data_IF_127475667714
#
_entry.id   IF_127475667714
#
_cell.length_a   1.000
_cell.length_b   1.000
_cell.length_c   1.000
_cell.angle_alpha   90.00
_cell.angle_beta   90.00
_cell.angle_gamma   90.00
#
_symmetry.space_group_name_H-M   'P 1'
#
loop_
_entity.id
_entity.type
_entity.pdbx_description
1 polymer ?
#
# COMPACT_ATOMS: atom_id res chain seq x y z
N UNK A 1 31.57 -14.73 -55.02
CA UNK A 1 32.64 -13.49 -54.13
C UNK A 1 33.85 -13.70 -53.81
N UNK A 2 34.54 -13.16 -54.15
CA UNK A 2 36.23 -13.68 -54.28
C UNK A 2 36.73 -13.89 -52.81
N UNK A 3 36.89 -15.10 -52.54
CA UNK A 3 37.67 -15.38 -51.00
C UNK A 3 38.59 -13.98 -50.52
N UNK A 4 39.34 -13.31 -51.18
CA UNK A 4 40.03 -12.21 -50.65
C UNK A 4 39.20 -11.15 -49.78
N UNK A 5 38.15 -11.23 -50.27
CA UNK A 5 37.05 -9.64 -49.67
C UNK A 5 36.79 -10.45 -48.45
N UNK A 6 36.62 -11.92 -48.07
CA UNK A 6 36.04 -12.51 -46.86
C UNK A 6 36.77 -12.08 -45.55
N UNK A 7 37.83 -12.43 -46.10
CA UNK A 7 39.76 -12.12 -44.95
C UNK A 7 39.54 -10.77 -44.78
N UNK A 8 39.68 -9.89 -45.84
CA UNK A 8 39.76 -8.14 -45.22
C UNK A 8 38.32 -8.01 -44.26
N UNK A 9 36.91 -8.64 -44.26
CA UNK A 9 36.10 -8.36 -43.16
C UNK A 9 36.32 -8.73 -41.92
N UNK A 10 36.75 -9.96 -42.40
CA UNK A 10 36.96 -10.73 -40.76
C UNK A 10 38.38 -9.95 -39.87
N UNK A 11 39.49 -9.44 -40.51
CA UNK A 11 40.13 -9.11 -39.71
C UNK A 11 39.87 -7.37 -39.28
N UNK A 12 39.03 -6.66 -40.44
CA UNK A 12 38.06 -5.46 -39.95
C UNK A 12 37.72 -5.57 -38.62
N UNK A 13 36.30 -6.24 -38.79
CA UNK A 13 35.48 -7.32 -37.63
C UNK A 13 36.44 -7.33 -36.60
N UNK A 14 37.20 -7.82 -36.62
CA UNK A 14 38.05 -8.07 -35.02
C UNK A 14 38.83 -6.97 -34.26
N UNK A 15 39.41 -6.35 -35.55
CA UNK A 15 40.04 -5.08 -34.79
C UNK A 15 38.94 -4.06 -34.11
N UNK A 16 37.88 -3.85 -34.97
CA UNK A 16 36.75 -3.24 -34.43
C UNK A 16 36.09 -3.69 -33.14
N UNK A 17 36.01 -5.36 -32.74
CA UNK A 17 35.89 -5.99 -31.07
C UNK A 17 37.12 -5.45 -30.68
N UNK A 18 38.04 -5.42 -30.48
CA UNK A 18 39.20 -5.20 -29.70
C UNK A 18 39.69 -3.63 -29.56
N UNK A 19 39.05 -2.55 -30.97
CA UNK A 19 38.61 -1.23 -29.72
C UNK A 19 37.60 -1.49 -29.19
N UNK A 20 36.66 -1.61 -29.30
CA UNK A 20 35.44 -1.54 -28.29
C UNK A 20 35.71 -2.19 -27.08
N UNK A 21 36.32 -3.44 -26.75
CA UNK A 21 37.12 -4.16 -25.43
C UNK A 21 38.13 -2.67 -24.83
N UNK A 22 39.08 -1.88 -25.52
CA UNK A 22 40.01 -1.42 -25.01
C UNK A 22 38.96 0.07 -24.29
N UNK A 23 38.11 0.36 -24.89
CA UNK A 23 37.28 1.73 -24.70
C UNK A 23 36.30 1.21 -23.61
N UNK A 24 35.54 -0.34 -23.08
CA UNK A 24 34.84 -0.82 -22.05
C UNK A 24 35.84 -0.46 -20.64
N UNK A 25 37.13 -0.93 -20.85
CA UNK A 25 38.03 -1.58 -19.82
C UNK A 25 38.27 -0.14 -19.18
N UNK A 26 38.99 0.77 -20.30
CA UNK A 26 39.30 2.07 -19.90
C UNK A 26 38.08 3.49 -19.47
N UNK A 27 36.69 2.77 -19.73
CA UNK A 27 35.47 3.72 -19.22
C UNK A 27 35.87 3.01 -17.48
N UNK A 28 35.94 1.59 -17.04
CA UNK A 28 35.31 0.79 -16.24
C UNK A 28 37.32 1.45 -15.07
N UNK A 29 38.03 1.57 -15.78
CA UNK A 29 39.05 1.88 -15.22
C UNK A 29 38.46 3.57 -14.43
N UNK A 30 38.25 4.63 -15.22
CA UNK A 30 37.56 5.67 -14.87
C UNK A 30 36.96 5.72 -13.73
N UNK A 31 35.88 4.54 -13.67
CA UNK A 31 34.69 4.85 -12.50
C UNK A 31 35.24 4.15 -11.39
N UNK A 32 36.32 3.27 -11.69
CA UNK A 32 36.89 3.04 -9.91
C UNK A 32 38.16 3.76 -9.58
N UNK A 33 38.51 4.64 -10.15
CA UNK A 33 38.92 5.44 -9.48
C UNK A 33 38.19 6.87 -9.01
N UNK A 34 37.27 7.30 -9.27
CA UNK A 34 36.35 7.90 -8.50
C UNK A 34 35.35 7.81 -7.26
N UNK A 35 35.44 6.41 -6.76
CA UNK A 35 34.76 5.33 -6.03
C UNK A 35 35.94 5.57 -4.98
N UNK A 36 36.92 5.84 -4.50
CA UNK A 36 37.94 5.30 -4.23
C UNK A 36 38.61 6.91 -3.35
N UNK A 37 38.08 7.93 -2.70
CA UNK A 37 38.19 8.90 -1.77
C UNK A 37 37.29 9.12 -0.77
N UNK A 38 36.66 8.40 -0.10
CA UNK A 38 36.67 8.83 1.39
C UNK A 38 36.98 7.88 2.65
N UNK A 39 38.32 8.39 3.09
CA UNK A 39 38.34 7.97 4.83
C UNK A 39 38.24 9.38 5.90
N UNK A 40 37.22 9.11 6.87
CA UNK A 40 37.15 10.27 7.88
C UNK A 40 38.47 10.87 8.57
N UNK A 41 38.96 11.85 8.69
CA UNK A 41 39.50 12.42 9.42
C UNK A 41 38.98 13.12 10.54
N UNK A 42 39.23 13.56 11.68
CA UNK A 42 39.61 13.45 13.05
C UNK A 42 39.34 15.28 12.83
N UNK A 43 38.56 15.57 14.04
CA UNK A 43 38.64 16.82 14.34
C UNK A 43 39.52 16.85 14.87
N UNK A 44 40.19 18.32 14.92
CA UNK A 44 39.22 19.87 15.68
C UNK A 44 39.51 21.20 14.96
N UNK A 45 38.24 22.13 15.41
CA UNK A 45 38.43 23.54 15.97
C UNK A 45 38.52 24.67 15.36
N UNK A 46 37.93 25.30 15.08
CA UNK A 46 37.73 26.89 15.09
C UNK A 46 37.93 27.87 13.79
N UNK A 47 37.69 28.59 13.44
CA UNK A 47 37.53 29.90 13.73
C UNK A 47 35.69 30.54 12.35
N UNK A 48 34.98 31.31 12.73
CA UNK A 48 34.11 32.30 12.59
C UNK A 48 35.05 33.18 11.03
N UNK A 49 34.35 33.10 10.08
CA UNK A 49 33.95 34.68 9.84
C UNK A 49 32.75 34.62 8.77
N UNK A 50 31.50 35.17 9.14
CA UNK A 50 30.56 36.20 8.59
C UNK A 50 29.81 35.75 7.01
N UNK A 51 28.89 36.49 6.84
CA UNK A 51 27.88 36.19 5.50
C UNK A 51 27.46 36.51 4.62
N UNK A 52 26.74 35.90 3.92
CA UNK A 52 26.20 37.02 3.09
C UNK A 52 24.79 36.51 2.38
N UNK A 53 23.49 37.20 2.64
CA UNK A 53 22.33 36.98 1.86
C UNK A 53 21.96 36.61 0.68
N UNK A 54 21.53 35.38 0.28
CA UNK A 54 20.44 35.67 -0.82
C UNK A 54 19.57 36.57 -0.88
N UNK A 55 19.27 37.43 -1.94
CA UNK A 55 18.11 38.75 -1.65
C UNK A 55 16.91 38.08 -2.49
N UNK A 56 15.39 37.92 -2.00
CA UNK A 56 14.18 37.67 -1.95
C UNK A 56 14.19 39.35 -3.21
N UNK A 57 13.66 39.30 -4.38
CA UNK A 57 13.07 40.71 -5.44
C UNK A 57 11.83 40.51 -4.63
N UNK A 58 11.97 41.94 -3.82
CA UNK A 58 10.50 42.58 -3.32
C UNK A 58 10.30 43.93 -4.45
N UNK A 59 9.41 44.22 -5.24
CA UNK A 59 8.58 45.53 -5.57
C UNK A 59 7.37 44.65 -6.42
N UNK A 60 6.10 45.00 -6.68
CA UNK A 60 5.44 46.88 -6.01
C UNK A 60 3.89 46.29 -5.83
N UNK A 61 3.21 47.13 -4.87
CA UNK A 61 1.80 47.50 -4.91
C UNK A 61 1.56 48.70 -5.35
N UNK A 62 0.44 48.75 -6.11
CA UNK A 62 -0.40 49.83 -6.44
C UNK A 62 -2.05 49.19 -7.06
N UNK A 63 -3.09 49.60 -6.74
CA UNK A 63 -3.55 50.54 -7.03
C UNK A 63 -4.57 49.83 -5.91
N UNK A 64 -5.25 51.50 -5.24
CA UNK A 64 -6.47 51.41 -5.23
C UNK A 64 -7.88 52.17 -6.34
N UNK A 65 -8.60 51.36 -6.36
CA UNK A 65 -9.76 52.23 -6.56
C UNK A 65 -11.48 51.84 -6.56
N UNK A 66 -11.55 52.52 -5.57
CA UNK A 66 -13.09 52.65 -5.00
C UNK A 66 -14.44 52.59 -6.12
N UNK A 67 -14.81 51.90 -5.95
CA UNK A 67 -16.50 52.34 -6.64
C UNK A 67 -17.55 51.56 -6.10
N UNK A 68 -18.54 52.69 -6.08
CA UNK A 68 -19.51 52.76 -4.95
C UNK A 68 -20.54 51.83 -5.24
N UNK A 69 -21.09 51.65 -3.65
CA UNK A 69 -22.48 50.89 -3.32
C UNK A 69 -23.12 51.27 -4.26
N UNK A 70 -24.52 50.52 -4.84
CA UNK A 70 -25.76 51.52 -5.35
C UNK A 70 -26.69 51.29 -3.88
N UNK A 71 -27.29 52.50 -3.92
CA UNK A 71 -28.29 52.54 -2.92
C UNK A 71 -29.49 51.74 -4.00
N UNK A 72 -30.32 51.18 -2.90
CA UNK A 72 -31.63 50.27 -2.79
C UNK A 72 -32.79 51.14 -3.47
N UNK A 73 -33.24 51.39 -4.49
CA UNK A 73 -34.37 51.91 -4.62
C UNK A 73 -35.70 51.14 -4.52
N UNK A 74 -37.12 51.71 -3.83
CA UNK A 74 -37.76 51.37 -3.49
C UNK A 74 -38.66 51.09 -4.33
N UNK A 75 -39.28 49.76 -4.72
CA UNK A 75 -40.63 49.81 -5.42
C UNK A 75 -41.65 49.09 -5.13
N UNK A 76 -42.58 49.26 -4.48
CA UNK A 76 -43.89 48.90 -4.78
C UNK A 76 -44.20 46.83 -4.52
N UNK A 77 -44.70 46.79 -3.85
CA UNK A 77 -45.79 45.82 -2.92
C UNK A 77 -46.72 45.37 -3.99
N UNK A 78 -46.91 43.89 -4.57
CA UNK A 78 -47.71 43.22 -5.00
C UNK A 78 -48.13 42.37 -3.51
N UNK A 79 -49.53 42.58 -2.91
CA UNK A 79 -49.88 41.67 -2.20
C UNK A 79 -50.55 40.40 -2.55
N UNK A 80 -49.99 39.17 -3.00
CA UNK A 80 -50.29 37.74 -3.24
C UNK A 80 -50.29 36.78 -2.46
N UNK A 81 -50.93 36.01 -2.21
CA UNK A 81 -50.93 35.05 -0.73
C UNK A 81 -49.67 34.27 -1.07
N UNK A 82 -48.59 34.35 -0.47
CA UNK A 82 -47.73 33.64 0.33
C UNK A 82 -47.84 32.14 0.35
N UNK A 83 -47.53 31.38 -0.83
CA UNK A 83 -47.29 30.26 -0.93
C UNK A 83 -46.40 29.43 0.16
N UNK A 84 -46.56 28.99 1.18
CA UNK A 84 -45.95 28.09 2.42
C UNK A 84 -45.40 27.15 1.69
N UNK A 85 -43.48 27.39 1.39
CA UNK A 85 -42.88 26.52 0.44
C UNK A 85 -43.46 25.21 1.33
N UNK A 86 -43.95 24.14 1.08
CA UNK A 86 -44.03 22.75 1.20
C UNK A 86 -42.74 22.05 1.39
N UNK A 87 -42.60 21.37 2.15
CA UNK A 87 -40.98 20.95 2.70
C UNK A 87 -41.02 19.73 1.95
N UNK A 88 -40.22 19.77 0.62
CA UNK A 88 -40.41 18.51 -0.15
C UNK A 88 -39.69 17.44 1.17
N UNK A 89 -40.43 16.77 1.18
CA UNK A 89 -39.43 15.50 2.19
C UNK A 89 -38.17 15.31 1.39
N UNK A 90 -37.29 15.33 1.90
CA UNK A 90 -35.82 14.66 1.58
C UNK A 90 -35.91 13.16 1.55
N UNK A 91 -35.69 12.27 0.63
CA UNK A 91 -35.75 11.08 0.68
C UNK A 91 -34.87 11.01 1.39
N UNK A 92 -35.04 10.27 2.65
CA UNK A 92 -34.62 9.56 3.54
C UNK A 92 -33.51 8.67 2.51
N UNK A 93 -32.11 8.66 2.89
CA UNK A 93 -31.29 7.50 1.62
C UNK A 93 -31.64 6.36 2.75
N UNK A 94 -32.20 5.39 1.82
CA UNK A 94 -32.06 3.70 2.02
C UNK A 94 -31.34 3.50 2.10
N UNK A 95 -30.64 2.72 3.62
CA UNK A 95 -29.52 2.47 3.69
C UNK A 95 -29.37 1.08 2.81
N UNK A 96 -28.39 1.19 1.98
CA UNK A 96 -28.45 0.05 0.91
C UNK A 96 -27.36 -1.10 1.48
N UNK A 97 -28.86 -2.00 1.40
CA UNK A 97 -27.34 -3.07 2.37
C UNK A 97 -26.68 -3.78 2.28
N UNK A 98 -25.51 -3.77 3.07
CA UNK A 98 -24.29 -4.41 3.49
C UNK A 98 -23.76 -6.08 3.20
N UNK A 99 -23.26 -6.25 2.45
CA UNK A 99 -23.32 -7.87 2.18
C UNK A 99 -22.37 -8.11 2.78
N UNK A 100 -23.14 -9.33 3.76
CA UNK A 100 -22.74 -9.88 5.16
C UNK A 100 -21.92 -10.85 4.48
N UNK A 101 -20.58 -10.51 4.88
CA UNK A 101 -19.12 -11.18 4.05
C UNK A 101 -19.30 -12.58 4.79
N UNK A 102 -19.63 -12.75 5.61
CA UNK A 102 -19.86 -14.34 6.22
C UNK A 102 -20.33 -15.66 5.83
N UNK A 103 -21.09 -14.81 5.08
CA UNK A 103 -22.23 -15.62 3.73
C UNK A 103 -21.22 -15.98 2.69
N UNK A 104 -20.53 -15.43 2.67
CA UNK A 104 -18.94 -16.09 1.04
C UNK A 104 -18.53 -16.77 1.14
N UNK A 105 -18.08 -17.09 0.32
CA UNK A 105 -16.96 -18.02 -0.32
C UNK A 105 -16.23 -18.24 -1.94
N UNK A 106 -15.29 -18.98 -2.16
CA UNK A 106 -14.81 -18.80 -3.42
C UNK A 106 -15.62 -18.76 -4.08
N UNK A 107 -17.13 -19.07 -3.57
CA UNK A 107 -18.02 -19.45 -5.41
C UNK A 107 -18.77 -18.04 -5.55
N UNK A 108 -19.14 -17.75 -4.29
CA UNK A 108 -20.32 -16.42 -4.37
C UNK A 108 -20.80 -15.95 -2.73
N UNK A 109 -21.46 -15.87 -2.57
CA UNK A 109 -22.30 -14.70 -1.60
C UNK A 109 -23.51 -15.38 -1.08
N UNK A 110 -23.93 -15.75 0.27
CA UNK A 110 -25.66 -15.91 0.26
C UNK A 110 -26.26 -17.01 -0.22
N UNK A 111 -27.39 -17.16 -1.02
CA UNK A 111 -27.67 -18.30 -1.51
C UNK A 111 -27.22 -18.71 -3.02
N UNK A 112 -26.15 -17.93 -3.68
CA UNK A 112 -24.86 -18.21 -4.49
C UNK A 112 -23.53 -18.97 -3.87
N UNK A 113 -23.69 -18.73 -2.52
CA UNK A 113 -22.44 -19.70 -2.21
C UNK A 113 -22.87 -20.98 -2.34
N UNK A 114 -22.34 -21.84 -2.97
CA UNK A 114 -22.18 -23.06 -3.03
C UNK A 114 -21.09 -23.34 -2.28
N UNK A 115 -21.69 -24.62 -1.45
CA UNK A 115 -20.00 -25.13 -0.33
C UNK A 115 -19.04 -25.57 -1.19
N UNK A 116 -17.79 -25.33 -1.32
CA UNK A 116 -16.63 -25.81 -2.02
C UNK A 116 -16.12 -26.84 -1.35
N UNK A 117 -15.87 -28.30 -1.85
CA UNK A 117 -14.73 -28.97 -1.78
C UNK A 117 -12.93 -28.51 -1.42
N UNK A 118 -12.44 -28.97 -0.35
CA UNK A 118 -11.07 -28.43 -0.01
C UNK A 118 -10.14 -28.85 -1.17
N UNK A 119 -9.55 -27.60 -1.68
CA UNK A 119 -9.10 -28.04 -3.11
C UNK A 119 -7.51 -28.72 -2.74
N UNK A 120 -7.13 -29.64 -3.57
CA UNK A 120 -5.78 -29.78 -3.47
C UNK A 120 -5.04 -29.21 -4.06
N UNK A 121 -4.48 -28.01 -3.06
CA UNK A 121 -3.51 -26.97 -3.55
C UNK A 121 -1.97 -27.93 -2.94
N UNK A 122 -0.70 -27.65 -3.91
CA UNK A 122 0.30 -28.11 -3.27
C UNK A 122 0.68 -27.04 -2.01
N UNK A 123 0.65 -27.05 -0.59
CA UNK A 123 0.14 -26.08 0.51
C UNK A 123 1.59 -25.59 0.86
N UNK A 124 2.60 -26.48 0.60
CA UNK A 124 4.05 -26.25 1.37
C UNK A 124 4.84 -24.82 0.76
N UNK A 125 4.19 -24.46 -0.43
CA UNK A 125 4.63 -22.89 -1.27
C UNK A 125 4.08 -21.77 -0.05
N UNK A 126 3.23 -22.44 0.66
CA UNK A 126 2.26 -20.71 1.40
C UNK A 126 1.63 -20.86 2.74
N UNK A 127 1.85 -21.96 3.64
CA UNK A 127 1.88 -22.15 4.76
C UNK A 127 2.37 -23.34 5.84
N UNK A 128 2.89 -22.69 6.72
CA UNK A 128 3.67 -23.07 7.91
C UNK A 128 3.31 -23.98 8.32
N UNK A 129 4.14 -25.06 8.71
CA UNK A 129 3.80 -26.47 8.96
C UNK A 129 4.51 -26.18 10.75
N UNK A 130 5.24 -25.45 10.79
CA UNK A 130 5.95 -24.54 12.00
C UNK A 130 5.89 -23.34 12.30
N UNK A 131 6.05 -23.17 13.74
CA UNK A 131 5.36 -22.18 14.41
C UNK A 131 6.66 -20.44 13.41
N UNK A 132 6.35 -19.60 13.29
CA UNK A 132 7.01 -18.48 12.80
C UNK A 132 8.14 -18.15 13.61
N UNK A 133 9.32 -18.13 13.56
CA UNK A 133 10.76 -17.57 14.13
C UNK A 133 10.27 -16.21 14.03
N UNK A 134 9.96 -15.33 15.30
CA UNK A 134 10.25 -14.04 15.06
C UNK A 134 11.48 -13.25 15.24
N UNK A 135 11.80 -11.96 13.98
CA UNK A 135 12.61 -11.38 13.66
C UNK A 135 13.15 -10.46 14.94
N UNK A 136 14.48 -10.93 15.11
CA UNK A 136 14.78 -10.00 16.45
C UNK A 136 15.72 -8.73 15.37
N UNK A 137 15.06 -7.79 15.69
CA UNK A 137 16.32 -6.74 15.32
C UNK A 137 16.71 -5.63 16.89
N UNK A 138 18.05 -6.02 16.61
CA UNK A 138 18.40 -4.86 18.13
C UNK A 138 18.30 -3.56 17.81
N UNK A 139 18.29 -2.86 16.70
CA UNK A 139 18.13 -1.20 16.27
C UNK A 139 17.14 -0.92 15.77
N UNK A 140 16.47 -2.05 15.93
CA UNK A 140 14.53 -1.72 15.89
C UNK A 140 14.08 -1.03 17.12
N UNK A 141 13.38 0.22 16.88
CA UNK A 141 12.42 0.43 18.13
C UNK A 141 11.48 -0.97 18.41
N UNK A 142 11.19 -0.91 19.60
CA UNK A 142 10.86 -2.29 20.72
C UNK A 142 8.89 -1.45 20.30
N UNK A 143 8.15 -3.09 20.57
CA UNK A 143 6.90 -2.61 20.80
C UNK A 143 6.41 -2.02 22.09
N UNK A 144 5.43 -1.14 22.07
CA UNK A 144 5.28 0.01 23.48
C UNK A 144 4.73 -0.94 24.26
N UNK A 145 3.85 -1.69 23.68
CA UNK A 145 2.62 -2.57 24.41
C UNK A 145 2.72 -3.84 24.92
N UNK A 146 3.91 -4.52 23.95
CA UNK A 146 4.13 -6.11 24.33
C UNK A 146 5.89 -6.61 24.72
N UNK A 147 5.97 -7.10 25.49
CA UNK A 147 7.72 -7.55 26.19
C UNK A 147 8.02 -8.68 24.88
N UNK A 148 9.20 -8.61 24.51
CA UNK A 148 9.52 -9.33 23.73
C UNK A 148 9.27 -10.88 24.46
N UNK A 149 8.76 -11.39 24.87
CA UNK A 149 8.49 -12.48 25.09
C UNK A 149 7.03 -12.47 25.03
N UNK A 150 6.06 -11.57 25.34
CA UNK A 150 4.86 -11.51 24.86
C UNK A 150 4.58 -12.36 23.53
N UNK A 151 5.13 -11.22 22.79
CA UNK A 151 5.10 -11.32 21.31
C UNK A 151 5.39 -12.42 20.68
N UNK A 152 6.80 -13.01 21.58
CA UNK A 152 6.95 -14.36 21.15
C UNK A 152 6.28 -15.60 21.42
N UNK A 153 5.29 -15.34 22.32
CA UNK A 153 4.30 -16.03 22.71
C UNK A 153 3.22 -16.13 21.35
N UNK A 154 2.54 -14.82 21.08
CA UNK A 154 1.93 -14.36 20.47
C UNK A 154 1.98 -14.81 18.86
N UNK A 155 2.76 -14.80 18.11
CA UNK A 155 3.20 -15.81 17.31
C UNK A 155 3.81 -17.26 17.06
N UNK A 156 3.95 -17.55 18.75
CA UNK A 156 4.33 -19.44 18.60
C UNK A 156 3.37 -19.89 18.47
N UNK A 157 2.59 -19.32 17.53
CA UNK A 157 1.06 -19.99 17.18
C UNK A 157 1.65 -21.88 17.78
N UNK A 158 0.40 -22.88 18.42
CA UNK A 158 0.30 -23.89 18.52
C UNK A 158 0.05 -25.02 16.81
N UNK A 159 0.42 -26.03 17.27
CA UNK A 159 0.44 -26.97 16.21
C UNK A 159 -1.53 -26.94 15.78
N UNK A 160 -2.53 -26.96 16.58
CA UNK A 160 -3.88 -26.77 16.65
C UNK A 160 -3.70 -25.82 15.71
N UNK A 161 -3.49 -24.53 16.03
CA UNK A 161 -4.01 -23.48 15.14
C UNK A 161 -3.23 -23.30 13.95
N UNK A 162 -2.33 -23.78 13.70
CA UNK A 162 -1.33 -23.98 12.44
C UNK A 162 -2.53 -24.98 11.74
N UNK A 163 -2.51 -26.01 12.22
CA UNK A 163 -3.27 -26.81 11.23
C UNK A 163 -5.01 -26.47 10.62
N UNK A 164 -5.45 -25.38 12.02
CA UNK A 164 -6.78 -24.64 11.60
C UNK A 164 -6.46 -23.61 10.44
N UNK A 165 -5.68 -23.05 10.74
CA UNK A 165 -5.28 -22.20 9.56
C UNK A 165 -4.78 -22.73 8.07
N UNK A 166 -3.93 -24.20 8.16
CA UNK A 166 -4.62 -24.93 6.54
C UNK A 166 -6.05 -25.12 5.92
N UNK A 167 -6.56 -25.88 7.34
CA UNK A 167 -7.78 -26.47 6.81
C UNK A 167 -8.64 -24.76 6.30
N UNK A 168 -8.68 -23.98 6.50
CA UNK A 168 -9.48 -22.63 6.11
C UNK A 168 -8.77 -22.43 4.97
N UNK A 169 -7.54 -21.94 4.90
CA UNK A 169 -6.74 -22.00 3.33
C UNK A 169 -6.76 -22.97 1.96
N UNK A 170 -7.22 -24.15 2.68
CA UNK A 170 -7.66 -25.27 1.56
C UNK A 170 -8.62 -25.39 1.69
N UNK A 171 -9.99 -24.96 2.93
CA UNK A 171 -11.36 -24.98 2.43
C UNK A 171 -11.88 -24.07 1.72
N UNK A 172 -11.14 -22.88 0.87
CA UNK A 172 -12.05 -22.28 0.07
C UNK A 172 -12.94 -21.12 0.84
N UNK A 173 -13.64 -21.92 1.96
CA UNK A 173 -14.89 -20.71 3.09
C UNK A 173 -13.97 -19.67 3.34
N UNK A 174 -14.73 -18.51 3.59
CA UNK A 174 -14.37 -17.44 4.31
C UNK A 174 -14.10 -18.03 6.27
N UNK A 175 -13.21 -17.09 6.60
CA UNK A 175 -13.35 -16.84 7.93
C UNK A 175 -13.51 -15.77 8.56
N UNK A 176 -13.96 -15.72 9.25
CA UNK A 176 -14.58 -14.55 10.19
C UNK A 176 -13.31 -14.16 11.12
N UNK A 177 -12.90 -12.94 11.10
CA UNK A 177 -11.54 -12.73 11.93
C UNK A 177 -12.26 -10.97 13.13
N UNK A 178 -13.92 -10.80 12.22
CA UNK A 178 -14.42 -10.05 13.23
C UNK A 178 -15.67 -9.46 12.51
N UNK A 179 -16.89 -9.19 12.83
CA UNK A 179 -17.80 -8.62 11.75
C UNK A 179 -17.40 -7.77 10.89
N UNK A 180 -17.93 -7.85 9.65
CA UNK A 180 -16.99 -6.91 8.27
C UNK A 180 -15.58 -7.48 7.88
N UNK A 181 -15.09 -8.47 8.53
CA UNK A 181 -13.26 -8.57 8.15
C UNK A 181 -13.28 -10.00 7.89
N UNK A 182 -13.24 -10.28 6.98
CA UNK A 182 -12.87 -11.97 6.72
C UNK A 182 -11.73 -12.17 5.64
N UNK A 183 -10.96 -13.84 6.07
CA UNK A 183 -10.18 -13.96 5.13
C UNK A 183 -10.39 -15.14 4.31
N UNK A 184 -9.50 -15.17 3.34
CA UNK A 184 -9.54 -16.93 2.69
C UNK A 184 -8.87 -16.54 1.38
N UNK A 185 -8.63 -17.84 0.89
CA UNK A 185 -7.41 -18.08 -0.05
C UNK A 185 -8.58 -18.31 -1.20
N UNK A 186 -8.16 -17.56 -2.17
CA UNK A 186 -8.45 -17.82 -3.73
C UNK A 186 -7.72 -17.72 -4.56
N UNK A 187 -7.64 -18.83 -5.62
CA UNK A 187 -6.55 -18.66 -6.83
C UNK A 187 -5.46 -18.79 -6.46
N UNK A 188 -5.07 -19.05 -5.79
CA UNK A 188 -3.53 -19.05 -4.91
C UNK A 188 -2.70 -17.65 -3.93
N UNK A 189 -4.26 -16.83 -3.67
CA UNK A 189 -3.83 -15.71 -3.78
C UNK A 189 -4.46 -15.81 -1.93
N UNK A 190 -4.06 -15.16 -1.06
CA UNK A 190 -4.71 -14.69 0.39
C UNK A 190 -5.18 -12.96 0.66
N UNK A 191 -6.56 -13.35 0.52
CA UNK A 191 -7.66 -12.19 0.71
C UNK A 191 -7.88 -11.69 1.71
N UNK A 192 -8.09 -10.47 2.42
CA UNK A 192 -8.37 -9.87 3.86
C UNK A 192 -9.73 -9.32 3.11
N UNK A 193 -11.03 -9.46 3.06
CA UNK A 193 -12.08 -8.49 2.12
C UNK A 193 -12.58 -7.64 3.99
N UNK A 194 -12.37 -6.70 3.94
CA UNK A 194 -13.06 -5.52 5.19
C UNK A 194 -14.29 -4.68 4.94
N UNK A 195 -15.46 -4.75 5.03
CA UNK A 195 -16.37 -3.64 5.06
C UNK A 195 -16.09 -2.54 6.05
N UNK A 196 -15.86 -1.62 5.01
CA UNK A 196 -15.41 -0.17 5.83
C UNK A 196 -16.45 0.31 6.32
N UNK A 197 -17.76 0.28 5.95
CA UNK A 197 -19.37 0.43 6.61
C UNK A 197 -19.62 -0.37 8.12
N UNK A 198 -19.13 -1.55 8.34
CA UNK A 198 -19.11 -1.84 9.93
C UNK A 198 -18.41 -1.44 10.26
N UNK A 199 -19.14 -1.39 11.58
CA UNK A 199 -18.56 -1.13 12.72
C UNK A 199 -17.70 -2.33 13.81
N UNK A 200 -17.18 -1.12 14.84
CA UNK A 200 -15.91 -2.60 15.75
C UNK A 200 -14.56 -3.24 15.30
N UNK A 201 -14.11 -1.87 14.36
CA UNK A 201 -12.86 -2.20 14.17
C UNK A 201 -12.41 -0.95 13.57
N UNK A 202 -10.91 -0.73 13.87
CA UNK A 202 -10.47 0.90 13.48
C UNK A 202 -9.30 0.03 12.59
N UNK A 203 -8.79 0.90 11.47
CA UNK A 203 -7.54 0.92 10.14
C UNK A 203 -6.68 1.81 11.04
N UNK A 204 -5.39 1.40 10.76
CA UNK A 204 -4.14 2.27 11.47
C UNK A 204 -3.26 1.90 10.77
N UNK A 205 -2.59 3.06 10.72
CA UNK A 205 -1.04 3.41 9.92
C UNK A 205 -0.11 3.68 10.87
N UNK A 206 0.61 2.74 10.99
CA UNK A 206 1.66 2.32 12.24
C UNK A 206 2.71 2.84 12.03
N UNK A 207 3.37 4.08 12.10
CA UNK A 207 4.54 4.13 11.63
C UNK A 207 5.22 4.20 13.30
N UNK A 208 6.53 3.96 12.91
CA UNK A 208 7.35 4.13 14.34
C UNK A 208 8.02 5.42 14.91
N UNK A 209 7.54 5.61 16.07
CA UNK A 209 7.70 6.71 17.08
C UNK A 209 8.87 7.54 17.07
N UNK A 210 9.52 7.73 16.00
CA UNK A 210 10.89 8.63 15.75
C UNK A 210 10.91 9.80 14.63
N UNK A 211 11.63 10.80 14.85
CA UNK A 211 11.87 11.64 13.87
C UNK A 211 12.77 11.36 12.46
N UNK A 212 13.42 10.29 12.84
CA UNK A 212 14.25 9.60 12.19
C UNK A 212 13.47 9.58 10.41
N UNK A 213 13.33 9.39 9.56
CA UNK A 213 13.00 9.03 8.35
C UNK A 213 13.22 8.11 7.86
N UNK A 214 12.86 6.73 7.37
CA UNK A 214 13.33 5.60 7.32
C UNK A 214 13.88 4.89 7.99
N UNK A 215 13.23 4.83 9.61
CA UNK A 215 13.14 3.66 10.27
C UNK A 215 12.82 2.84 9.96
N UNK A 216 13.40 1.99 10.19
CA UNK A 216 12.62 0.13 10.09
C UNK A 216 12.45 0.02 11.85
N UNK A 217 11.40 -1.06 11.11
CA UNK A 217 10.24 -1.99 12.46
C UNK A 217 10.50 -3.66 11.52
N UNK A 218 9.96 -4.40 12.75
CA UNK A 218 9.28 -5.50 12.37
C UNK A 218 8.22 -5.44 12.66
N UNK A 219 7.41 -6.13 11.95
CA UNK A 219 5.84 -6.42 11.77
C UNK A 219 5.29 -6.32 13.14
N UNK A 220 5.98 -7.28 14.36
CA UNK A 220 5.69 -7.39 15.38
C UNK A 220 5.60 -5.75 16.55
N UNK A 221 6.42 -4.95 15.77
CA UNK A 221 6.18 -3.18 16.12
C UNK A 221 4.60 -3.18 16.28
N UNK A 222 3.88 -3.34 15.52
CA UNK A 222 2.33 -3.06 14.84
C UNK A 222 1.62 -3.67 15.77
N UNK A 223 2.22 -4.90 16.59
CA UNK A 223 0.83 -5.75 17.38
C UNK A 223 0.68 -5.14 18.75
N UNK A 224 -1.27 -5.24 18.58
CA UNK A 224 -1.85 -5.24 19.90
C UNK A 224 -2.45 -6.36 20.18
N UNK A 225 -3.08 -6.29 21.62
CA UNK A 225 -3.87 -7.28 21.78
C UNK A 225 -5.35 -7.25 21.02
N UNK A 226 -5.45 -6.07 20.49
CA UNK A 226 -6.77 -5.65 19.52
C UNK A 226 -6.35 -6.14 18.48
N UNK A 227 -5.30 -6.37 17.75
CA UNK A 227 -5.13 -6.77 16.64
C UNK A 227 -5.89 -7.79 15.83
N UNK A 228 -6.59 -7.90 14.79
CA UNK A 228 -6.73 -8.56 13.96
C UNK A 228 -6.18 -9.14 13.07
N UNK A 229 -5.40 -8.02 12.14
CA UNK A 229 -4.37 -8.42 10.83
C UNK A 229 -3.30 -7.58 11.06
N UNK A 230 -2.65 -7.73 10.64
CA UNK A 230 -0.81 -6.63 10.54
C UNK A 230 -0.36 -7.03 9.19
N UNK A 231 -0.26 -6.37 8.60
CA UNK A 231 0.57 -6.29 7.37
C UNK A 231 1.53 -5.11 6.48
N UNK A 232 2.26 -5.05 6.08
CA UNK A 232 3.95 -4.10 5.41
C UNK A 232 2.57 -3.43 5.00
N UNK A 233 3.14 -1.89 4.66
CA UNK A 233 2.42 -1.00 3.37
C UNK A 233 3.51 -0.39 3.11
N UNK A 234 4.26 0.57 2.85
CA UNK A 234 4.99 1.61 2.41
C UNK A 234 6.53 0.85 1.79
N UNK A 235 6.69 1.35 0.43
CA UNK A 235 8.10 0.94 0.07
C UNK A 235 9.18 1.54 1.29
N UNK A 236 10.02 0.55 1.67
CA UNK A 236 11.46 1.28 2.29
C UNK A 236 12.31 1.54 1.16
N UNK A 237 12.92 2.93 1.41
CA UNK A 237 13.81 4.07 0.98
C UNK A 237 13.16 4.91 -0.08
N UNK A 238 11.78 4.63 -0.27
CA UNK A 238 10.87 5.46 -1.04
C UNK A 238 10.10 6.57 -0.49
N UNK A 239 10.03 7.17 -0.36
CA UNK A 239 9.20 8.74 -0.06
C UNK A 239 7.57 8.73 -0.21
N UNK A 240 6.97 7.56 0.47
CA UNK A 240 5.43 7.51 0.77
C UNK A 240 4.30 8.88 0.96
N UNK A 241 3.28 8.70 0.73
CA UNK A 241 2.29 9.66 0.90
C UNK A 241 1.74 8.94 3.04
N UNK A 242 2.56 8.75 3.98
CA UNK A 242 2.04 8.44 5.12
C UNK A 242 1.43 8.83 6.04
N UNK A 243 -0.06 8.92 6.77
CA UNK A 243 -0.56 9.52 7.55
C UNK A 243 -0.91 8.87 8.74
N UNK A 244 -0.70 8.63 10.13
CA UNK A 244 -1.19 7.83 11.27
C UNK A 244 -2.86 8.49 11.01
N UNK A 245 -3.74 8.16 11.80
CA UNK A 245 -5.07 8.11 12.74
C UNK A 245 -4.88 9.71 13.42
N UNK A 246 -4.53 9.73 14.10
CA UNK A 246 -3.61 10.87 15.00
C UNK A 246 -3.25 12.02 14.11
N UNK A 247 -2.93 12.14 12.83
CA UNK A 247 -2.76 13.20 11.99
C UNK A 247 -1.01 13.23 12.10
N UNK A 248 -0.48 12.46 12.55
CA UNK A 248 1.07 12.17 12.37
C UNK A 248 1.33 11.72 10.92
N UNK A 249 2.13 12.73 10.33
CA UNK A 249 2.77 12.11 9.11
C UNK A 249 4.37 11.84 9.25
N UNK A 250 4.89 10.78 8.78
CA UNK A 250 6.03 10.97 8.30
C UNK A 250 7.17 11.58 7.45
N UNK A 251 5.76 11.17 6.25
CA UNK A 251 6.19 12.16 5.10
C UNK A 251 5.24 12.07 3.83
N UNK A 252 5.26 13.10 3.28
CA UNK A 252 4.39 13.58 1.89
C UNK A 252 5.11 13.59 0.86
N UNK A 253 4.79 12.85 -0.48
CA UNK A 253 5.53 13.07 -1.28
C UNK A 253 4.54 13.03 -2.74
N UNK A 254 4.62 14.12 -3.47
CA UNK A 254 4.29 14.01 -4.62
C UNK A 254 3.96 13.22 -5.98
N UNK A 255 3.31 12.72 -6.10
CA UNK A 255 3.16 11.77 -7.37
C UNK A 255 3.16 10.44 -7.08
N UNK A 256 2.76 9.91 -5.87
CA UNK A 256 2.79 8.84 -5.22
C UNK A 256 1.73 8.10 -5.22
N UNK A 257 1.16 7.10 -5.54
CA UNK A 257 0.05 6.40 -5.14
C UNK A 257 -0.09 6.55 -3.30
N UNK A 258 -1.23 6.37 -2.81
CA UNK A 258 -1.66 6.24 -1.45
C UNK A 258 -3.53 5.36 -1.31
N UNK A 259 -3.02 5.12 -0.96
CA UNK A 259 -4.52 4.56 0.34
C UNK A 259 -4.54 5.52 0.98
N UNK A 260 -5.79 6.42 1.54
CA UNK A 260 -6.28 7.27 1.84
C UNK A 260 -7.73 7.12 2.25
N UNK A 261 -7.81 7.88 3.56
CA UNK A 261 -9.22 8.35 3.89
C UNK A 261 -9.91 9.53 3.31
N UNK A 262 -10.73 10.61 3.14
CA UNK A 262 -11.15 11.64 3.35
C UNK A 262 -12.42 11.75 3.44
N UNK A 263 -12.53 12.85 3.80
CA UNK A 263 -14.08 12.88 4.44
C UNK A 263 -14.57 11.61 4.59
N UNK A 264 -14.44 11.12 5.52
CA UNK A 264 -15.20 9.42 5.92
C UNK A 264 -14.80 8.43 4.86
N UNK A 265 -14.11 8.85 3.65
CA UNK A 265 -14.64 7.53 2.81
C UNK A 265 -12.86 7.20 2.09
N UNK A 266 -12.50 6.19 2.22
CA UNK A 266 -11.19 5.77 1.72
C UNK A 266 -11.58 5.70 0.05
N UNK A 267 -10.23 5.86 -0.03
CA UNK A 267 -9.23 5.78 -1.79
C UNK A 267 -8.44 5.40 -2.16
N UNK A 268 -8.37 5.03 -3.41
CA UNK A 268 -7.14 4.93 -4.35
C UNK A 268 -6.69 5.43 -4.88
N UNK A 269 -5.61 6.36 -4.91
CA UNK A 269 -5.00 7.69 -6.17
C UNK A 269 -3.66 8.17 -5.81
N UNK A 270 -3.10 9.06 -6.84
CA UNK A 270 -2.28 9.95 -6.48
C UNK A 270 -2.19 11.41 -5.97
N UNK A 271 -2.11 11.62 -4.62
CA UNK A 271 -2.04 12.93 -3.84
C UNK A 271 -1.35 14.03 -4.37
N UNK A 272 -1.37 14.30 -5.04
CA UNK A 272 -0.59 15.61 -5.81
C UNK A 272 -0.30 17.43 -5.43
N UNK A 273 -0.73 17.04 -4.08
CA UNK A 273 -0.61 18.54 -3.47
C UNK A 273 -1.02 18.77 -1.72
N UNK A 274 0.14 19.29 -1.43
CA UNK A 274 -0.17 19.32 0.23
C UNK A 274 -1.39 19.71 0.37
N UNK A 275 -2.29 20.83 0.10
CA UNK A 275 -3.71 21.03 0.63
C UNK A 275 -4.64 19.86 0.32
N UNK A 276 -4.48 19.01 -0.74
CA UNK A 276 -5.24 17.87 -0.56
C UNK A 276 -4.41 16.70 -0.07
N UNK A 277 -3.74 16.23 0.52
CA UNK A 277 -3.27 15.38 1.70
C UNK A 277 -3.48 16.03 3.13
N UNK A 278 -3.27 17.37 3.09
CA UNK A 278 -3.62 18.05 4.80
C UNK A 278 -5.25 17.70 5.18
N UNK A 279 -6.23 17.71 3.91
CA UNK A 279 -7.49 16.88 3.97
C UNK A 279 -7.79 14.85 3.87
N UNK A 280 -6.64 14.76 4.34
CA UNK A 280 -6.84 13.07 4.33
C UNK A 280 -6.22 13.01 6.13
N UNK A 281 -7.68 11.90 6.61
CA UNK A 281 -7.55 11.76 7.86
C UNK A 281 -6.33 10.85 8.31
N UNK A 282 -6.74 9.47 7.40
CA UNK A 282 -5.21 8.15 7.58
C UNK A 282 -5.33 8.21 6.20
N UNK A 283 -3.20 7.31 5.62
CA UNK A 283 -3.01 7.40 4.29
C UNK A 283 -1.82 6.68 4.46
N UNK A 284 -2.04 5.33 3.63
CA UNK A 284 -0.48 4.52 3.57
C UNK A 284 -0.26 4.63 1.69
N UNK A 285 1.37 5.18 1.69
CA UNK A 285 1.82 5.21 1.03
C UNK A 285 1.95 3.03 0.31
N UNK A 286 2.43 3.73 -1.40
CA UNK A 286 2.98 2.78 -2.27
C UNK A 286 2.49 3.47 -3.92
N UNK A 287 1.89 2.03 -4.37
CA UNK A 287 1.97 2.02 -5.46
C UNK A 287 3.05 0.90 -6.61
N UNK A 288 3.13 0.79 -7.73
CA UNK A 288 2.11 1.53 -8.85
C UNK A 288 0.60 0.86 -8.14
N UNK A 289 -0.09 2.09 -8.60
CA UNK A 289 -1.59 1.64 -9.40
C UNK A 289 -1.80 0.85 -10.31
N UNK A 290 -2.17 -0.09 -10.49
CA UNK A 290 -2.55 -1.49 -11.29
C UNK A 290 -3.62 -1.78 -11.34
N UNK A 291 -4.68 -1.52 -11.04
CA UNK A 291 -5.95 -1.52 -11.08
C UNK A 291 -6.64 0.00 -11.60
N UNK A 292 -7.57 0.02 -12.62
CA UNK A 292 -8.18 1.41 -12.74
C UNK A 292 -9.63 1.45 -13.24
N UNK A 293 -10.70 1.57 -12.61
CA UNK A 293 -11.88 1.47 -13.50
C UNK A 293 -12.50 0.13 -13.26
N UNK A 294 -12.05 -0.98 -12.45
CA UNK A 294 -12.53 -2.11 -12.33
C UNK A 294 -11.58 -3.06 -13.69
N UNK A 295 -10.62 -2.66 -14.27
CA UNK A 295 -9.86 -3.17 -14.82
C UNK A 295 -8.26 -3.34 -15.09
N UNK A 296 -7.53 -4.59 -15.42
CA UNK A 296 -5.80 -4.11 -15.08
C UNK A 296 -5.40 -2.50 -15.62
N UNK A 297 -4.96 -1.93 -15.43
CA UNK A 297 -4.57 -0.84 -15.85
C UNK A 297 -3.55 -0.28 -15.03
N UNK A 298 -2.08 -0.19 -15.97
CA UNK A 298 -0.71 -0.13 -14.78
C UNK A 298 -0.55 1.32 -15.13
N UNK A 299 0.26 1.62 -13.70
CA UNK A 299 0.34 2.90 -14.09
C UNK A 299 -0.46 4.33 -14.62
N UNK A 300 -1.99 4.13 -14.24
CA UNK A 300 -2.84 5.20 -15.16
C UNK A 300 -2.68 6.56 -14.99
N UNK A 301 -1.78 6.71 -13.61
CA UNK A 301 -1.34 8.08 -12.72
C UNK A 301 -0.62 8.52 -12.74
N UNK A 302 0.65 8.01 -13.90
CA UNK A 302 1.88 7.78 -14.29
C UNK A 302 2.52 8.31 -12.93
N UNK A 303 2.15 8.02 -11.87
CA UNK A 303 3.54 7.66 -10.75
C UNK A 303 4.70 7.53 -10.92
N UNK A 304 5.10 8.28 -9.81
CA UNK A 304 6.87 8.14 -9.98
C UNK A 304 7.85 7.83 -10.19
N UNK A 305 7.88 6.35 -10.73
CA UNK A 305 8.27 5.11 -10.95
C UNK A 305 9.27 5.81 -11.94
N UNK A 306 10.71 5.21 -12.51
CA UNK A 306 11.62 5.12 -13.49
C UNK A 306 10.98 3.87 -14.05
N UNK A 307 11.14 3.77 -15.11
CA UNK A 307 10.67 2.66 -16.66
C UNK A 307 10.99 1.34 -15.91
N UNK A 308 12.57 1.32 -15.37
CA UNK A 308 13.14 0.27 -15.41
C UNK A 308 12.21 -0.69 -13.85
N UNK A 309 11.65 -0.17 -12.79
CA UNK A 309 11.62 -0.65 -11.53
C UNK A 309 9.69 -0.68 -12.22
N UNK A 310 9.15 0.22 -13.16
CA UNK A 310 8.09 -0.31 -13.20
C UNK A 310 7.94 -1.75 -14.20
N UNK A 311 8.73 -1.82 -14.98
CA UNK A 311 9.12 -2.94 -16.26
C UNK A 311 9.29 -4.22 -15.24
N UNK A 312 10.03 -3.94 -14.31
CA UNK A 312 10.21 -5.50 -13.21
C UNK A 312 9.17 -5.16 -12.14
N UNK A 313 8.63 -4.54 -12.10
CA UNK A 313 7.22 -4.59 -10.67
C UNK A 313 6.06 -5.35 -11.55
N UNK A 314 6.28 -5.20 -12.74
CA UNK A 314 5.11 -5.63 -14.33
C UNK A 314 5.32 -7.20 -14.43
N UNK A 315 6.14 -7.33 -14.21
CA UNK A 315 6.22 -8.83 -15.10
C UNK A 315 6.95 -9.68 -14.04
N UNK A 316 7.75 -9.34 -13.05
CA UNK A 316 8.20 -10.43 -12.11
C UNK A 316 7.07 -11.27 -11.23
N UNK A 317 7.21 -12.35 -10.70
CA UNK A 317 6.11 -14.05 -10.08
C UNK A 317 7.00 -13.57 -8.77
N UNK A 318 7.40 -12.43 -8.41
CA UNK A 318 7.19 -12.41 -6.66
C UNK A 318 6.34 -12.09 -5.83
N UNK A 319 6.79 -12.41 -4.33
CA UNK A 319 5.16 -12.30 -3.55
C UNK A 319 4.81 -10.63 -4.17
N UNK A 320 3.36 -10.93 -4.26
CA UNK A 320 2.72 -9.28 -4.06
C UNK A 320 1.97 -8.75 -2.84
N UNK A 321 2.46 -7.94 -2.52
CA UNK A 321 1.09 -7.19 -1.24
C UNK A 321 0.33 -5.96 -2.19
N UNK A 322 -0.93 -5.78 -1.63
CA UNK A 322 -1.80 -4.85 -2.27
C UNK A 322 -3.08 -4.20 -1.61
N UNK A 323 -3.71 -3.42 -1.86
CA UNK A 323 -5.09 -2.39 -1.22
C UNK A 323 -5.62 -2.64 -2.39
N UNK A 324 -7.07 -3.09 -2.59
CA UNK A 324 -7.68 -2.59 -3.55
C UNK A 324 -9.13 -2.42 -3.11
N UNK A 325 -9.62 -1.45 -4.04
CA UNK A 325 -11.59 -0.80 -3.50
C UNK A 325 -12.28 -1.34 -4.39
N UNK A 326 -13.25 -1.07 -3.34
CA UNK A 326 -14.81 -1.14 -4.30
C UNK A 326 -15.19 0.15 -5.03
N UNK A 327 -15.79 0.13 -6.08
CA UNK A 327 -16.43 1.57 -6.99
C UNK A 327 -17.29 2.22 -6.00
N UNK A 328 -17.88 1.47 -4.99
CA UNK A 328 -19.00 1.98 -4.03
C UNK A 328 -18.30 2.75 -2.96
N UNK A 329 -16.78 2.54 -2.56
CA UNK A 329 -15.82 2.76 -1.41
C UNK A 329 -16.35 1.84 -0.17
N UNK A 330 -17.44 1.03 -0.55
CA UNK A 330 -17.51 -0.13 0.88
C UNK A 330 -16.84 -1.66 1.33
N UNK A 331 -15.98 -1.79 0.48
CA UNK A 331 -14.95 -2.94 0.61
C UNK A 331 -14.21 -2.78 0.11
N UNK A 332 -12.91 -2.67 1.06
CA UNK A 332 -10.91 -2.94 1.12
C UNK A 332 -11.05 -4.53 0.91
N UNK A 333 -10.09 -4.71 0.38
CA UNK A 333 -9.40 -6.20 -0.41
C UNK A 333 -7.51 -5.69 0.41
N UNK A 334 -7.45 -6.33 1.51
CA UNK A 334 -5.76 -6.78 1.10
C UNK A 334 -5.50 -7.83 0.91
N UNK A 335 -4.94 -8.06 -0.64
CA UNK A 335 -4.39 -9.17 -0.90
C UNK A 335 -3.09 -9.27 -1.35
N UNK A 336 -2.26 -10.86 -0.54
CA UNK A 336 -0.66 -11.16 -0.64
C UNK A 336 -1.26 -12.42 -1.76
N UNK A 337 -0.08 -12.53 -3.18
CA UNK A 337 -0.27 -13.52 -4.20
C UNK A 337 1.59 -13.86 -3.76
N UNK A 338 1.73 -15.31 -4.27
CA UNK A 338 2.70 -15.61 -4.35
C UNK A 338 2.86 -16.06 -6.08
N UNK A 339 3.94 -15.70 -6.65
CA UNK A 339 4.21 -16.49 -8.38
C UNK A 339 3.07 -15.49 -8.96
N UNK A 340 2.47 -14.69 -9.21
CA UNK A 340 1.43 -14.26 -9.96
C UNK A 340 2.62 -12.69 -10.58
N UNK A 341 1.91 -12.70 -11.60
CA UNK A 341 2.48 -10.90 -12.11
C UNK A 341 1.61 -10.28 -11.69
N UNK A 342 1.45 -9.23 -11.73
CA UNK A 342 0.26 -7.52 -11.28
C UNK A 342 -0.71 -7.93 -12.41
N UNK A 343 -0.61 -8.60 -13.95
CA UNK A 343 -1.63 -8.97 -14.08
C UNK A 343 -2.12 -9.50 -13.88
N UNK A 344 -1.69 -10.70 -13.11
CA UNK A 344 -3.05 -12.28 -12.61
C UNK A 344 -3.41 -11.77 -11.62
N UNK A 345 -2.70 -11.25 -10.66
CA UNK A 345 -2.70 -10.84 -9.28
C UNK A 345 -4.27 -9.70 -9.69
N UNK A 346 -4.30 -8.91 -10.54
CA UNK A 346 -5.72 -8.21 -10.73
C UNK A 346 -6.55 -8.94 -11.61
N UNK A 347 -6.30 -9.30 -12.04
CA UNK A 347 -7.27 -10.80 -12.64
C UNK A 347 -8.11 -11.19 -11.51
N UNK A 348 -7.35 -11.91 -10.31
CA UNK A 348 -7.49 -12.59 -9.08
C UNK A 348 -8.42 -11.82 -8.42
N UNK A 349 -7.96 -10.67 -7.67
CA UNK A 349 -8.78 -9.82 -7.02
C UNK A 349 -10.02 -9.40 -7.90
N UNK A 350 -10.49 -9.48 -9.24
CA UNK A 350 -11.19 -8.55 -10.13
C UNK A 350 -12.41 -10.09 -10.09
N UNK A 351 -11.72 -11.27 -10.32
CA UNK A 351 -12.72 -12.42 -10.16
C UNK A 351 -13.22 -12.15 -8.95
N UNK A 352 -12.61 -12.56 -7.77
CA UNK A 352 -13.40 -12.47 -6.56
C UNK A 352 -14.56 -11.85 -6.29
N UNK A 353 -13.94 -10.43 -6.58
CA UNK A 353 -15.25 -9.45 -6.49
C UNK A 353 -16.39 -9.57 -7.51
N UNK A 354 -16.13 -10.03 -8.77
CA UNK A 354 -17.61 -10.41 -9.67
C UNK A 354 -18.37 -11.52 -9.01
N UNK A 355 -17.66 -12.36 -8.21
CA UNK A 355 -17.82 -13.78 -7.86
C UNK A 355 -19.19 -13.57 -6.48
N UNK A 356 -18.25 -12.35 -5.79
CA UNK A 356 -19.19 -11.88 -4.38
C UNK A 356 -19.97 -10.14 -4.61
N UNK A 357 -20.34 -10.17 -6.04
CA UNK A 357 -21.03 -9.32 -6.57
C UNK A 357 -20.55 -7.70 -6.26
N UNK A 358 -19.26 -8.03 -5.94
CA UNK A 358 -19.06 -6.57 -5.82
C UNK A 358 -17.80 -6.18 -6.94
N UNK A 359 -17.84 -4.49 -7.45
CA UNK A 359 -17.40 -4.05 -8.51
C UNK A 359 -16.09 -4.01 -7.99
N UNK A 360 -15.27 -4.40 -7.73
CA UNK A 360 -13.47 -3.68 -7.50
C UNK A 360 -13.67 -2.37 -8.42
N UNK A 361 -12.61 -1.40 -8.40
CA UNK A 361 -12.49 -0.56 -9.35
C UNK A 361 -11.02 0.01 -9.23
N UNK A 362 -10.47 0.14 -8.12
CA UNK A 362 -8.47 0.31 -7.88
C UNK A 362 -8.22 -0.12 -6.98
N UNK A 363 -6.66 -0.68 -7.41
CA UNK A 363 -5.73 -1.35 -6.94
C UNK A 363 -4.54 -0.91 -7.01
N UNK A 364 -3.98 -0.77 -5.78
CA UNK A 364 -2.20 -0.24 -5.78
C UNK A 364 -1.23 -1.64 -4.90
N UNK A 365 -0.52 -1.73 -5.31
CA UNK A 365 0.98 -2.29 -4.33
C UNK A 365 1.06 -1.39 -3.01
N UNK A 366 1.20 -2.26 -2.13
CA UNK A 366 2.71 -2.15 -1.27
C UNK A 366 3.39 -2.79 -1.46
N UNK A 367 4.53 -2.78 -0.32
CA UNK A 367 5.91 -3.81 -0.53
C UNK A 367 5.54 -4.75 -0.44
N UNK A 368 6.25 -5.67 -1.59
CA UNK A 368 6.19 -6.90 -1.46
C UNK A 368 7.70 -7.58 -1.41
N UNK A 369 7.68 -8.81 -2.31
CA UNK A 369 8.69 -9.40 -2.21
C UNK A 369 9.70 -10.09 -0.50
N UNK A 370 10.54 -9.50 -0.39
CA UNK A 370 11.07 -9.55 0.85
C UNK A 370 10.61 -8.96 1.86
N UNK A 371 9.98 -7.81 1.61
CA UNK A 371 9.21 -6.93 2.54
C UNK A 371 7.66 -7.38 2.64
N UNK A 372 7.10 -8.41 1.91
CA UNK A 372 5.78 -8.75 1.98
C UNK A 372 5.51 -9.40 3.29
N UNK A 373 4.68 -9.33 4.40
CA UNK A 373 4.04 -9.48 5.25
C UNK A 373 2.38 -9.14 5.47
N UNK A 374 1.72 -10.57 6.34
CA UNK A 374 0.51 -10.34 6.62
C UNK A 374 0.42 -11.73 7.39
N UNK A 375 -0.20 -11.33 8.70
CA UNK A 375 -0.39 -12.23 9.49
C UNK A 375 -1.97 -11.81 9.74
N UNK A 376 -2.42 -12.66 10.45
CA UNK A 376 -3.95 -12.56 11.17
C UNK A 376 -4.52 -13.31 12.37
N UNK A 377 -5.29 -12.80 13.16
CA UNK A 377 -5.94 -13.16 14.33
C UNK A 377 -6.10 -14.90 13.81
N UNK A 378 -5.94 -16.06 15.16
CA UNK A 378 -6.22 -16.45 15.00
C UNK A 378 -6.16 -17.22 16.95
N UNK A 379 -7.46 -17.22 17.02
CA UNK A 379 -7.61 -17.70 18.27
C UNK A 379 -6.66 -16.34 19.41
N UNK A 380 -6.12 -17.06 20.38
CA UNK A 380 -5.17 -15.52 20.39
C UNK A 380 -3.57 -15.52 20.38
N UNK A 381 -3.40 -15.87 19.07
CA UNK A 381 -2.26 -15.95 17.89
C UNK A 381 -2.65 -15.12 16.95
N UNK A 382 -1.27 -14.39 16.87
CA UNK A 382 -1.10 -13.81 15.52
C UNK A 382 -0.38 -15.04 14.49
N UNK A 383 -1.06 -14.64 13.65
CA UNK A 383 -0.18 -16.16 12.48
C UNK A 383 -0.28 -15.64 11.66
N UNK A 384 1.27 -15.24 10.42
CA UNK A 384 1.83 -14.47 9.67
C UNK A 384 1.14 -15.83 8.48
N UNK A 385 0.39 -15.54 7.58
CA UNK A 385 -0.06 -16.50 6.21
C UNK A 385 0.98 -16.83 5.43
N UNK A 386 1.95 -15.52 5.48
CA UNK A 386 2.84 -16.35 4.71
C UNK A 386 4.26 -17.00 5.23
N UNK A 387 4.67 -17.85 4.59
CA UNK A 387 6.03 -18.40 5.03
C UNK A 387 7.09 -17.88 5.06
N UNK A 388 7.23 -16.93 5.29
CA UNK A 388 8.62 -15.87 5.46
C UNK A 388 8.58 -15.19 6.29
N UNK A 389 10.20 -15.26 7.19
CA UNK A 389 10.15 -14.75 8.37
C UNK A 389 9.61 -13.14 8.47
N UNK A 390 9.82 -12.19 9.81
CA UNK A 390 9.66 -11.23 9.87
C UNK A 390 10.27 -9.86 8.42
N UNK A 391 9.97 -9.35 7.52
CA UNK A 391 10.92 -7.79 7.09
C UNK A 391 11.24 -7.39 8.07
N UNK A 392 12.26 -6.29 7.79
CA UNK A 392 12.18 -4.81 8.07
C UNK A 392 11.01 -4.03 6.81
N UNK A 393 10.22 -3.44 7.47
CA UNK A 393 9.58 -2.70 7.09
C UNK A 393 9.77 -1.12 7.77
N UNK A 394 8.78 -0.04 6.87
CA UNK A 394 8.82 1.47 7.49
C UNK A 394 7.54 1.58 8.37
N UNK A 395 6.59 0.98 7.69
CA UNK A 395 5.13 1.49 8.34
C UNK A 395 3.92 0.01 8.51
N UNK A 396 2.79 0.19 9.00
CA UNK A 396 2.69 -1.65 8.87
C UNK A 396 0.71 -0.72 8.15
N UNK A 397 0.12 -1.46 7.52
CA UNK A 397 -1.38 -1.29 7.97
C UNK A 397 -2.01 -2.37 8.66
N UNK A 398 -2.25 -1.97 9.72
CA UNK A 398 -3.31 -2.62 10.46
C UNK A 398 -4.52 -2.96 10.48
N UNK A 399 -5.52 -3.95 11.19
CA UNK A 399 -7.31 -3.67 11.65
C UNK A 399 -6.30 -4.19 12.86
N UNK A 400 -7.36 -3.52 13.85
CA UNK A 400 -7.54 -3.26 14.85
C UNK A 400 -8.91 -3.53 15.43
N UNK A 401 -9.63 -4.12 16.89
CA UNK A 401 -10.61 -4.31 16.98
C UNK A 401 -11.34 -2.51 17.72
N UNK A 402 -12.41 -2.57 17.76
CA UNK A 402 -12.74 -1.39 18.78
C UNK A 402 -12.94 -1.54 19.69
N UNK A 403 -12.36 -0.72 20.37
CA UNK A 403 -12.75 -0.96 22.34
C UNK A 403 -14.41 -0.15 22.42
#
# INVERSE_FOLDING_TARGET
MSPKNTQRITIFVGILILVALALTLAWIGQTLVAAEVETPATAPAVTRSGPSPIAFPTATPLVETSQPTPTPSATLTPTGPTATPTQTATPTPTPTPTLNLASCNASGCGSKAVALPTVMLTPDLFLRETPAVRRVCPECPHNEIFSDSELNTLLAADRATLARLRQIALSQETYQLAPGVVYLVFNNAHHIVIDLQESGYTLRNIIPNTSKRGTLITPSYCMSPESLVVTTADYHGLNGSNKTETGRDLFFHLGRAALYQRNGRFNIDVIRTRPAWDKTTIAWGGGPIFMWQGRYDYNPEREWFDQENLEHYRTTRWTKLSAAISKDRKYLFISASYGLTLKEHAQNIIDLGQKWGIQVDRAMRFDGSESAYIAIRLGDYMVPVLNLEEPLIVNCFAVERSR
#
